data_IF_248960660782
#
_entry.id   IF_248960660782
#
_cell.length_a   1.000
_cell.length_b   1.000
_cell.length_c   1.000
_cell.angle_alpha   90.00
_cell.angle_beta   90.00
_cell.angle_gamma   90.00
#
_symmetry.space_group_name_H-M   'P 1'
#
loop_
_entity.id
_entity.type
_entity.pdbx_description
1 polymer ?
#
# COMPACT_ATOMS: atom_id res chain seq x y z
N UNK A 1 -24.88 14.72 0.22
CA UNK A 1 -23.56 14.70 0.83
C UNK A 1 -24.03 13.68 1.93
N UNK A 2 -23.05 12.24 1.97
CA UNK A 2 -23.10 10.68 2.51
C UNK A 2 -22.41 11.80 3.43
N UNK A 3 -23.92 11.39 4.58
CA UNK A 3 -23.33 11.53 6.17
C UNK A 3 -21.85 10.71 6.92
N UNK A 4 -21.49 9.74 6.02
CA UNK A 4 -20.48 8.91 6.60
C UNK A 4 -19.12 10.09 6.25
N UNK A 5 -19.12 10.93 5.21
CA UNK A 5 -17.74 11.29 5.52
C UNK A 5 -17.59 12.87 6.01
N UNK A 6 -19.34 13.29 6.78
CA UNK A 6 -19.35 14.49 6.95
C UNK A 6 -17.93 15.33 8.04
N UNK A 7 -17.38 14.19 9.27
CA UNK A 7 -16.36 14.91 9.66
C UNK A 7 -14.95 14.93 9.17
N UNK A 8 -14.81 13.90 8.06
CA UNK A 8 -13.55 14.08 6.88
C UNK A 8 -13.74 15.56 6.32
N UNK A 9 -15.22 16.23 5.45
CA UNK A 9 -15.17 17.22 5.13
C UNK A 9 -15.13 18.77 6.10
N UNK A 10 -15.53 18.62 7.37
CA UNK A 10 -15.16 19.70 8.01
C UNK A 10 -13.73 20.18 8.28
N UNK A 11 -13.09 18.97 7.89
CA UNK A 11 -11.32 19.08 7.84
C UNK A 11 -11.05 19.52 6.51
N UNK A 12 -11.57 18.86 5.60
CA UNK A 12 -10.65 18.79 3.75
C UNK A 12 -11.87 20.08 3.27
N UNK A 13 -13.09 20.09 3.35
CA UNK A 13 -13.58 21.03 2.82
C UNK A 13 -14.52 20.06 1.02
N UNK A 14 -15.70 20.60 1.12
CA UNK A 14 -16.59 20.14 -0.09
C UNK A 14 -15.83 19.70 -0.85
N UNK A 15 -14.89 20.85 -1.84
CA UNK A 15 -14.31 20.71 -3.43
C UNK A 15 -13.73 19.19 -3.01
N UNK A 16 -12.42 19.42 -1.70
CA UNK A 16 -11.54 17.72 -1.52
C UNK A 16 -11.96 17.11 -1.42
N UNK A 17 -13.58 16.88 -0.81
CA UNK A 17 -14.32 15.82 -0.68
C UNK A 17 -14.94 15.34 -2.15
N UNK A 18 -15.59 16.22 -3.07
CA UNK A 18 -15.25 15.60 -4.54
C UNK A 18 -14.08 15.35 -5.34
N UNK A 19 -12.91 15.83 -5.49
CA UNK A 19 -11.60 15.19 -5.80
C UNK A 19 -11.84 13.74 -5.39
N UNK A 20 -11.70 13.28 -4.01
CA UNK A 20 -11.58 12.43 -3.49
C UNK A 20 -12.91 11.26 -4.22
N UNK A 21 -13.97 11.85 -3.84
CA UNK A 21 -15.03 10.80 -4.69
C UNK A 21 -15.03 10.50 -5.90
N UNK A 22 -14.02 11.40 -7.44
CA UNK A 22 -13.72 11.23 -8.39
C UNK A 22 -12.45 10.29 -8.72
N UNK A 23 -11.96 10.26 -7.51
CA UNK A 23 -10.63 9.73 -7.82
C UNK A 23 -10.56 7.90 -7.59
N UNK A 24 -9.45 7.50 -8.73
CA UNK A 24 -9.36 6.04 -8.63
C UNK A 24 -8.14 5.65 -8.08
N UNK A 25 -7.66 4.64 -7.31
CA UNK A 25 -5.96 4.48 -6.74
C UNK A 25 -6.10 3.02 -6.78
N UNK A 26 -5.51 2.38 -7.38
CA UNK A 26 -4.37 0.78 -7.18
C UNK A 26 -3.95 0.81 -6.27
N UNK A 27 -3.85 -0.20 -5.41
CA UNK A 27 -3.51 -0.54 -4.29
C UNK A 27 -2.85 -1.93 -4.90
N UNK A 28 -1.52 -2.07 -4.90
CA UNK A 28 -1.34 -3.52 -5.20
C UNK A 28 0.03 -3.83 -4.18
N UNK A 29 -0.60 -5.15 -3.39
CA UNK A 29 -0.13 -5.61 -2.65
C UNK A 29 -1.51 -5.63 -0.47
N UNK A 30 -2.13 -6.16 -0.36
CA UNK A 30 -2.84 -6.07 0.64
C UNK A 30 -2.36 -7.23 1.65
N UNK A 31 -1.40 -6.74 2.20
CA UNK A 31 -0.38 -7.09 3.41
C UNK A 31 -0.41 -6.22 4.98
N UNK A 32 0.04 -6.57 5.65
CA UNK A 32 -0.24 -5.43 6.85
C UNK A 32 0.14 -3.76 6.76
N UNK A 33 0.34 -3.72 5.50
CA UNK A 33 0.25 -1.79 5.17
C UNK A 33 -0.22 -1.98 3.89
N UNK A 34 -1.14 -2.40 2.76
CA UNK A 34 -1.65 -2.11 1.86
C UNK A 34 -3.17 -2.36 2.12
N UNK A 35 -3.33 -3.35 2.84
CA UNK A 35 -4.84 -3.60 3.30
C UNK A 35 -5.35 -2.38 4.35
N UNK A 36 -4.59 -1.76 5.29
CA UNK A 36 -4.79 -0.92 6.16
C UNK A 36 -4.59 0.63 5.19
N UNK A 37 -4.09 0.73 4.31
CA UNK A 37 -3.99 1.75 3.11
C UNK A 37 -5.32 2.07 2.32
N UNK A 38 -5.99 1.01 1.90
CA UNK A 38 -7.56 0.44 1.17
C UNK A 38 -8.29 1.22 2.08
N UNK A 39 -8.47 0.61 3.48
CA UNK A 39 -9.23 0.46 3.77
C UNK A 39 -9.34 2.00 4.43
N UNK A 40 -8.33 2.94 4.76
CA UNK A 40 -8.08 4.55 5.27
C UNK A 40 -8.57 5.27 4.21
N UNK A 41 -8.14 4.82 2.62
CA UNK A 41 -8.92 5.27 1.30
C UNK A 41 -10.33 5.64 1.32
N UNK A 42 -10.66 4.36 1.62
CA UNK A 42 -12.65 3.62 1.33
C UNK A 42 -13.09 4.77 2.69
N UNK A 43 -12.57 4.81 3.83
CA UNK A 43 -12.96 6.01 4.97
C UNK A 43 -12.94 7.05 4.78
N UNK A 44 -11.74 7.47 3.82
CA UNK A 44 -11.28 9.13 3.41
C UNK A 44 -12.68 9.72 1.88
N UNK A 45 -13.18 8.48 1.72
CA UNK A 45 -14.37 9.13 0.32
C UNK A 45 -14.19 8.80 -0.75
N UNK A 46 -12.49 7.87 -0.82
CA UNK A 46 -11.84 7.48 -2.44
C UNK A 46 -12.90 6.99 -3.16
N UNK A 47 -13.27 7.49 -4.31
CA UNK A 47 -14.35 7.01 -5.21
C UNK A 47 -14.66 5.66 -6.07
N UNK A 48 -13.01 5.30 -6.03
CA UNK A 48 -12.48 3.82 -7.03
C UNK A 48 -11.71 3.36 -6.39
N UNK A 49 -11.34 1.96 -6.20
CA UNK A 49 -10.12 1.26 -5.12
C UNK A 49 -9.87 -0.06 -6.67
N UNK A 50 -8.89 -0.06 -7.17
CA UNK A 50 -8.40 -1.39 -7.55
C UNK A 50 -7.61 -2.01 -6.46
N UNK A 51 -8.23 -3.51 -6.27
CA UNK A 51 -7.10 -4.01 -4.94
C UNK A 51 -7.14 -5.43 -5.61
N UNK A 52 -5.52 -5.23 -5.67
CA UNK A 52 -4.62 -6.53 -6.47
C UNK A 52 -3.85 -7.16 -5.62
N UNK A 53 -4.11 -8.21 -5.00
CA UNK A 53 -3.15 -9.39 -4.34
C UNK A 53 -3.64 -11.15 -4.73
N UNK A 54 -3.11 -11.57 -4.69
CA UNK A 54 -2.88 -12.78 -5.23
C UNK A 54 -2.90 -14.02 -4.29
N UNK A 55 -2.59 -13.97 -2.98
CA UNK A 55 -2.60 -14.53 -1.90
C UNK A 55 -4.21 -14.70 -1.16
N UNK A 56 -4.53 -15.44 -0.24
CA UNK A 56 -5.56 -15.98 0.45
C UNK A 56 -5.06 -15.13 1.58
N UNK A 57 -5.82 -15.38 3.15
CA UNK A 57 -6.38 -14.52 3.83
C UNK A 57 -5.43 -16.28 4.83
N UNK A 58 -4.50 -15.94 5.22
CA UNK A 58 -3.92 -17.65 6.21
C UNK A 58 -3.71 -17.01 7.25
N UNK A 59 -3.69 -17.96 8.46
CA UNK A 59 -3.77 -17.75 10.40
C UNK A 59 -2.95 -16.69 10.82
N UNK A 60 -1.70 -17.01 10.23
CA UNK A 60 -0.86 -16.07 10.51
C UNK A 60 -0.65 -14.38 9.83
N UNK A 61 -1.47 -13.72 8.89
CA UNK A 61 -2.40 -12.77 8.38
C UNK A 61 -3.20 -12.15 9.53
N UNK A 62 -3.32 -12.34 10.09
CA UNK A 62 -4.26 -12.10 11.80
C UNK A 62 -4.47 -10.48 12.51
N UNK A 63 -3.02 -11.10 12.84
CA UNK A 63 -2.18 -10.47 13.48
C UNK A 63 -2.15 -8.78 13.48
N UNK A 64 -2.23 -8.70 12.08
CA UNK A 64 -1.85 -7.50 11.54
C UNK A 64 -2.26 -6.61 10.18
N UNK A 65 -3.36 -7.48 9.38
CA UNK A 65 -3.64 -7.41 8.20
C UNK A 65 -5.32 -7.18 8.62
N UNK A 66 -5.78 -6.28 7.68
CA UNK A 66 -7.04 -5.93 8.63
C UNK A 66 -8.36 -6.39 7.53
N UNK A 67 -8.46 -6.98 6.47
CA UNK A 67 -8.92 -8.38 5.99
C UNK A 67 -8.96 -9.55 6.54
N UNK A 68 -8.13 -9.57 7.71
CA UNK A 68 -7.71 -11.48 8.30
C UNK A 68 -8.28 -11.18 9.44
N UNK A 69 -9.69 -11.72 9.66
CA UNK A 69 -10.66 -12.33 10.44
C UNK A 69 -10.15 -13.98 10.52
N UNK A 70 -11.04 -14.93 11.44
CA UNK A 70 -10.98 -16.23 11.16
C UNK A 70 -12.39 -16.26 10.48
N UNK A 71 -13.66 -15.76 9.89
CA UNK A 71 -14.25 -16.07 9.51
C UNK A 71 -14.14 -15.75 7.55
N UNK A 72 -13.25 -15.00 7.80
CA UNK A 72 -12.01 -14.47 6.42
C UNK A 72 -10.90 -15.90 5.57
N UNK A 73 -10.86 -16.53 6.66
CA UNK A 73 -10.03 -17.72 6.21
C UNK A 73 -9.67 -18.52 5.04
N UNK A 74 -9.06 -18.54 4.15
CA UNK A 74 -8.96 -19.09 2.69
C UNK A 74 -9.48 -18.26 1.67
N UNK A 75 -10.39 -16.71 2.03
CA UNK A 75 -10.78 -16.03 1.21
C UNK A 75 -9.86 -15.15 0.75
N UNK A 76 -9.91 -15.69 -0.89
CA UNK A 76 -8.45 -13.99 -1.74
C UNK A 76 -8.30 -12.97 -0.92
N UNK A 77 -7.51 -12.47 -0.58
CA UNK A 77 -7.50 -11.22 0.13
C UNK A 77 -7.87 -9.67 -0.46
N UNK A 78 -7.68 -9.74 -1.89
CA UNK A 78 -8.68 -8.85 -2.66
C UNK A 78 -9.51 -8.93 -2.59
N UNK A 79 -10.47 -10.08 -2.83
CA UNK A 79 -12.00 -10.36 -1.93
C UNK A 79 -12.50 -9.75 -0.99
N UNK A 80 -11.54 -10.67 0.34
CA UNK A 80 -12.14 -10.13 1.70
C UNK A 80 -12.03 -8.82 1.94
N UNK A 81 -10.99 -7.63 1.43
CA UNK A 81 -10.72 -6.74 1.05
C UNK A 81 -11.67 -5.63 0.45
N UNK A 82 -12.44 -6.04 -0.48
CA UNK A 82 -13.43 -5.19 -1.24
C UNK A 82 -15.02 -5.80 -1.01
N UNK A 83 -15.12 -7.03 0.03
CA UNK A 83 -16.84 -7.22 0.94
C UNK A 83 -16.42 -6.09 2.09
N UNK A 84 -15.03 -6.19 2.55
CA UNK A 84 -15.04 -5.20 3.72
C UNK A 84 -15.36 -3.80 4.07
N UNK A 85 -14.65 -3.25 2.48
CA UNK A 85 -14.86 -1.53 2.01
C UNK A 85 -16.30 -1.71 1.58
N UNK A 86 -17.38 -2.58 0.74
CA UNK A 86 -18.27 -2.34 0.03
C UNK A 86 -19.21 -2.42 1.96
N UNK A 87 -19.01 -2.41 3.16
CA UNK A 87 -19.52 -2.34 4.53
C UNK A 87 -19.19 -0.98 4.98
N UNK A 88 -18.05 -0.21 4.52
CA UNK A 88 -17.76 0.42 5.04
C UNK A 88 -18.07 1.78 3.98
N UNK A 89 -18.10 1.84 3.11
CA UNK A 89 -18.53 2.76 1.71
C UNK A 89 -19.16 1.91 0.58
N UNK A 90 -20.28 2.18 0.62
CA UNK A 90 -21.08 1.24 -0.44
C UNK A 90 -21.00 1.98 -1.73
N UNK A 91 -20.58 3.35 -2.10
CA UNK A 91 -20.49 4.51 -2.80
C UNK A 91 -18.48 4.00 -3.75
N UNK A 92 -17.86 3.30 -2.84
CA UNK A 92 -16.80 2.98 -3.58
C UNK A 92 -16.66 2.09 -4.40
N UNK A 93 -16.35 2.06 -5.63
CA UNK A 93 -16.19 1.21 -6.56
C UNK A 93 -15.08 0.15 -6.44
N UNK A 94 -15.40 -0.90 -6.27
CA UNK A 94 -13.87 -1.90 -5.75
C UNK A 94 -13.91 -2.73 -7.49
N UNK A 95 -12.78 -2.66 -8.10
CA UNK A 95 -11.84 -3.55 -8.50
C UNK A 95 -11.16 -5.22 -7.93
N UNK A 96 -11.65 -5.89 -8.00
CA UNK A 96 -10.83 -7.11 -7.53
C UNK A 96 -10.37 -7.93 -8.37
N UNK A 97 -8.56 -8.12 -8.21
CA UNK A 97 -7.60 -8.84 -8.92
C UNK A 97 -7.03 -9.58 -8.36
N UNK A 98 -7.29 -10.82 -8.40
CA UNK A 98 -6.63 -12.00 -7.69
C UNK A 98 -5.42 -12.47 -8.57
N UNK A 99 -4.68 -11.56 -8.78
CA UNK A 99 -3.78 -11.72 -9.35
C UNK A 99 -2.20 -11.66 -8.96
N UNK A 100 -0.98 -12.08 -9.09
CA UNK A 100 0.39 -11.99 -8.99
C UNK A 100 0.64 -10.39 -10.08
N UNK A 101 1.32 -9.23 -9.77
CA UNK A 101 1.75 -8.54 -10.57
C UNK A 101 3.15 -8.79 -10.90
N UNK A 102 3.20 -8.65 -12.31
CA UNK A 102 4.80 -9.36 -13.15
C UNK A 102 4.68 -8.47 -13.70
N UNK A 103 6.16 -8.65 -14.02
CA UNK A 103 6.21 -7.58 -15.70
C UNK A 103 6.15 -8.41 -16.87
N UNK A 104 5.43 -9.28 -17.18
CA UNK A 104 4.77 -10.72 -18.15
C UNK A 104 3.82 -10.04 -18.26
N UNK A 105 2.50 -9.84 -17.09
CA UNK A 105 1.48 -9.12 -16.91
C UNK A 105 1.00 -8.29 -17.09
N UNK A 106 2.12 -6.82 -16.92
CA UNK A 106 1.93 -5.85 -16.34
C UNK A 106 0.82 -4.51 -17.46
N UNK A 107 0.88 -4.99 -18.69
CA UNK A 107 -0.23 -3.90 -19.62
C UNK A 107 -2.04 -4.43 -18.89
N UNK A 108 -2.19 -5.64 -18.47
CA UNK A 108 -3.23 -6.21 -18.25
C UNK A 108 -3.45 -5.26 -17.14
N UNK A 109 -2.55 -4.39 -16.15
CA UNK A 109 -3.09 -3.97 -14.64
C UNK A 109 -3.21 -2.44 -15.56
N UNK A 110 -2.56 -2.14 -16.39
CA UNK A 110 -2.55 -0.70 -16.74
C UNK A 110 -3.42 -0.79 -17.65
N UNK A 111 -4.89 -1.62 -17.95
CA UNK A 111 -5.90 -0.81 -19.05
C UNK A 111 -6.89 -0.23 -18.48
N UNK A 112 -6.99 0.32 -17.08
CA UNK A 112 -7.82 1.58 -16.66
C UNK A 112 -6.56 2.53 -16.47
N UNK A 113 -7.40 3.68 -16.31
CA UNK A 113 -6.52 4.65 -15.47
C UNK A 113 -6.47 4.71 -14.16
N UNK A 114 -5.00 5.07 -13.67
CA UNK A 114 -5.42 5.40 -12.28
C UNK A 114 -5.02 6.53 -12.00
N UNK A 115 -5.54 7.55 -10.94
CA UNK A 115 -4.83 8.62 -10.67
C UNK A 115 -3.82 8.48 -9.56
N UNK A 116 -3.43 7.49 -8.78
CA UNK A 116 -2.52 7.01 -8.29
C UNK A 116 -2.40 5.77 -7.56
N UNK A 117 -1.42 5.43 -7.40
CA UNK A 117 -0.51 3.96 -7.11
C UNK A 117 -0.38 3.91 -5.71
N UNK A 118 -0.68 2.72 -4.99
CA UNK A 118 0.06 2.61 -3.61
C UNK A 118 0.58 1.16 -4.31
N UNK A 119 2.10 0.97 -3.89
CA UNK A 119 2.62 0.05 -3.91
C UNK A 119 3.24 -0.50 -2.48
N UNK A 120 2.67 -1.45 -2.08
CA UNK A 120 2.96 -2.64 -0.84
C UNK A 120 3.65 -3.84 -1.27
N UNK A 121 4.07 -4.03 -2.96
CA UNK A 121 5.05 -5.29 -3.04
C UNK A 121 5.70 -5.32 -2.53
N UNK A 122 5.86 -6.71 -1.66
CA UNK A 122 7.42 -7.20 -0.60
C UNK A 122 8.27 -7.70 -1.75
N UNK A 123 7.53 -8.13 -3.23
CA UNK A 123 8.93 -8.79 -4.10
C UNK A 123 9.86 -7.49 -4.73
N UNK A 124 10.77 -7.78 -4.97
CA UNK A 124 11.34 -6.48 -4.98
C UNK A 124 11.64 -6.43 -6.84
N UNK A 125 11.54 -7.14 -7.31
CA UNK A 125 11.22 -7.29 -9.00
C UNK A 125 10.29 -6.89 -9.76
N UNK A 126 8.89 -7.15 -8.69
CA UNK A 126 7.64 -6.75 -9.04
C UNK A 126 7.49 -5.28 -8.65
N UNK A 127 8.05 -4.91 -7.46
CA UNK A 127 8.49 -3.50 -6.85
C UNK A 127 8.93 -2.83 -7.83
N UNK A 128 10.13 -3.14 -8.60
CA UNK A 128 11.19 -1.79 -9.12
C UNK A 128 10.16 -2.12 -10.48
N UNK A 129 9.86 -2.60 -11.05
CA UNK A 129 8.83 -3.07 -12.46
C UNK A 129 7.57 -2.40 -12.50
N UNK A 130 6.93 -2.18 -11.52
CA UNK A 130 6.08 -1.15 -11.36
C UNK A 130 6.18 0.13 -10.70
N UNK A 131 7.37 0.63 -10.22
CA UNK A 131 7.90 2.16 -9.61
C UNK A 131 8.18 2.38 -11.40
N UNK A 132 9.01 1.70 -12.16
CA UNK A 132 9.24 2.13 -13.63
C UNK A 132 8.21 2.37 -13.98
N UNK A 133 6.97 1.31 -14.42
CA UNK A 133 6.28 1.63 -15.46
C UNK A 133 5.22 2.81 -14.86
N UNK A 134 5.22 2.92 -13.33
CA UNK A 134 4.13 4.13 -13.54
C UNK A 134 4.70 5.80 -14.04
N UNK A 135 6.23 5.29 -13.33
CA UNK A 135 6.84 6.54 -13.31
C UNK A 135 7.13 7.00 -14.90
N UNK A 136 7.09 6.27 -15.96
CA UNK A 136 7.20 6.34 -17.33
C UNK A 136 5.76 6.68 -18.04
N UNK A 137 4.81 6.46 -17.35
CA UNK A 137 3.49 6.47 -17.58
C UNK A 137 2.66 7.97 -16.94
N UNK A 138 3.73 8.58 -16.28
CA UNK A 138 3.38 9.78 -15.59
C UNK A 138 2.05 9.78 -14.61
N UNK A 139 2.15 8.14 -13.52
CA UNK A 139 1.09 7.86 -12.89
C UNK A 139 1.79 8.42 -11.52
N UNK A 140 1.22 9.27 -10.33
CA UNK A 140 1.74 9.13 -8.80
C UNK A 140 1.80 7.89 -8.67
N UNK A 141 2.82 7.53 -7.66
CA UNK A 141 3.26 6.16 -6.90
C UNK A 141 3.75 6.45 -6.09
N UNK A 142 3.17 5.95 -4.64
CA UNK A 142 4.16 5.89 -3.38
C UNK A 142 4.40 4.26 -2.81
N UNK A 143 5.56 4.32 -2.70
CA UNK A 143 6.11 2.57 -2.41
C UNK A 143 6.03 2.35 -1.11
N UNK A 144 5.77 1.85 0.05
CA UNK A 144 6.23 0.97 0.61
C UNK A 144 7.43 0.42 1.05
N UNK A 145 8.22 0.56 1.79
CA UNK A 145 9.58 -0.08 2.20
C UNK A 145 9.36 -1.34 3.63
N UNK A 146 10.39 -1.62 4.24
CA UNK A 146 10.37 -2.72 4.88
C UNK A 146 9.55 -2.11 6.18
N UNK A 147 8.79 -2.58 6.95
CA UNK A 147 7.98 -2.53 7.64
C UNK A 147 7.86 -3.89 8.72
N UNK A 148 8.33 -4.90 8.54
CA UNK A 148 8.87 -5.68 9.21
C UNK A 148 10.20 -5.92 10.26
N UNK A 149 10.35 -6.50 11.16
CA UNK A 149 11.02 -6.93 11.81
C UNK A 149 11.55 -5.16 12.99
N UNK A 150 10.67 -4.82 12.96
CA UNK A 150 10.29 -3.10 13.63
C UNK A 150 9.31 -3.13 14.89
N UNK A 151 9.49 -2.33 15.75
CA UNK A 151 8.55 -1.83 17.06
C UNK A 151 7.80 -0.72 17.13
N UNK A 152 8.87 0.34 16.38
CA UNK A 152 8.30 1.62 16.75
C UNK A 152 7.95 2.27 15.42
N UNK A 153 6.76 2.63 15.08
CA UNK A 153 5.91 3.11 14.30
C UNK A 153 6.26 4.58 14.54
N UNK A 154 6.62 5.34 15.13
CA UNK A 154 6.80 6.87 15.35
C UNK A 154 8.30 7.21 14.15
N UNK A 155 8.97 6.01 14.46
CA UNK A 155 9.60 6.28 13.30
C UNK A 155 9.37 6.78 11.98
N UNK A 156 8.22 5.72 11.01
CA UNK A 156 8.46 6.33 10.21
C UNK A 156 8.15 7.63 9.27
N UNK A 157 8.47 7.48 8.15
CA UNK A 157 8.93 9.02 7.21
C UNK A 157 8.17 8.67 6.03
N UNK A 158 6.91 9.54 5.36
CA UNK A 158 7.26 9.76 3.71
C UNK A 158 8.12 10.79 3.34
N UNK A 159 8.99 10.20 1.89
CA UNK A 159 9.33 11.08 1.34
C UNK A 159 10.25 10.71 0.08
N UNK A 160 11.81 11.24 -0.28
CA UNK A 160 12.80 11.33 -1.55
C UNK A 160 13.55 9.63 -1.07
N UNK A 161 13.34 9.00 -1.72
CA UNK A 161 14.04 7.72 -1.96
C UNK A 161 15.32 8.09 -1.89
N UNK A 162 16.28 8.61 -2.14
CA UNK A 162 17.49 9.60 -1.83
C UNK A 162 17.79 10.00 -0.54
N UNK A 163 17.12 10.70 0.03
CA UNK A 163 16.55 10.56 1.46
C UNK A 163 16.82 9.44 2.50
N UNK A 164 16.35 8.17 1.95
CA UNK A 164 16.29 7.35 3.28
C UNK A 164 17.53 6.77 3.63
N UNK A 165 17.68 6.10 4.81
CA UNK A 165 18.56 5.83 5.69
C UNK A 165 18.04 4.70 6.61
N UNK A 166 18.86 3.61 6.84
CA UNK A 166 18.77 2.35 8.40
C UNK A 166 17.64 1.48 7.81
N UNK A 167 16.84 1.38 6.47
CA UNK A 167 16.41 0.46 5.47
C UNK A 167 17.19 -0.29 4.80
N UNK A 168 17.11 -1.22 4.77
CA UNK A 168 17.72 -2.47 4.05
C UNK A 168 17.53 -2.71 2.31
N UNK A 169 15.82 -2.50 2.79
CA UNK A 169 15.30 -2.46 1.49
C UNK A 169 15.38 -1.20 0.89
N UNK A 170 15.28 -0.34 1.18
CA UNK A 170 15.44 1.13 0.87
C UNK A 170 16.67 1.39 -0.02
N UNK A 171 18.13 0.76 0.64
CA UNK A 171 19.51 0.62 0.51
C UNK A 171 19.36 -0.29 -1.48
N UNK A 172 18.45 -1.34 -1.27
CA UNK A 172 18.43 -2.56 -2.46
C UNK A 172 17.44 -1.48 -3.42
N UNK A 173 16.10 -1.02 -2.99
CA UNK A 173 15.95 -0.14 -4.06
C UNK A 173 16.06 0.93 -4.75
N UNK A 174 16.91 1.93 -3.83
CA UNK A 174 17.53 2.95 -4.52
C UNK A 174 18.57 2.34 -5.35
N UNK A 175 19.37 1.58 -4.74
CA UNK A 175 20.62 1.06 -5.70
C UNK A 175 19.48 0.92 -7.06
N UNK A 176 18.84 0.08 -7.47
CA UNK A 176 18.01 -0.38 -8.58
C UNK A 176 17.73 0.14 -9.68
N UNK A 177 17.10 1.69 -8.39
CA UNK A 177 16.47 2.43 -9.20
C UNK A 177 17.32 3.54 -9.99
N UNK A 178 18.19 4.22 -9.09
CA UNK A 178 19.36 4.65 -10.19
C UNK A 178 20.28 4.15 -11.33
N UNK A 179 20.55 2.53 -11.32
CA UNK A 179 20.60 1.73 -12.19
C UNK A 179 19.53 1.59 -13.25
N UNK A 180 18.86 2.28 -13.40
CA UNK A 180 17.38 2.37 -14.07
C UNK A 180 17.31 3.83 -14.43
N UNK A 181 18.04 4.70 -13.93
CA UNK A 181 18.04 6.37 -14.37
C UNK A 181 17.05 7.05 -13.59
N UNK A 182 16.10 6.29 -12.55
CA UNK A 182 15.35 6.69 -11.75
C UNK A 182 16.28 7.03 -10.12
N UNK A 183 16.54 8.64 -9.93
CA UNK A 183 16.79 8.98 -8.93
C UNK A 183 15.75 9.37 -7.67
N UNK A 184 15.06 10.34 -7.74
CA UNK A 184 13.94 10.29 -7.56
C UNK A 184 12.23 9.49 -7.22
N UNK A 185 11.95 9.22 -6.36
CA UNK A 185 10.82 8.19 -6.16
C UNK A 185 10.39 8.48 -4.48
N UNK A 186 9.02 8.65 -4.45
CA UNK A 186 8.14 8.94 -3.10
C UNK A 186 7.91 7.53 -2.51
N UNK A 187 8.31 7.30 -1.21
CA UNK A 187 8.66 6.33 -0.74
C UNK A 187 7.92 6.43 1.40
N UNK A 188 7.45 5.28 1.72
CA UNK A 188 7.58 5.71 2.95
C UNK A 188 8.47 4.77 3.80
N UNK A 189 9.15 4.64 4.45
CA UNK A 189 10.44 4.08 5.06
C UNK A 189 10.51 4.30 6.82
N UNK A 190 11.21 3.55 7.47
CA UNK A 190 11.40 3.57 8.63
C UNK A 190 13.06 3.95 8.78
N UNK A 191 13.78 4.61 9.82
CA UNK A 191 15.22 4.98 9.53
C UNK A 191 15.79 3.52 11.14
N UNK A 192 14.48 3.09 12.05
CA UNK A 192 14.71 2.06 12.60
C UNK A 192 14.99 0.91 12.13
N UNK A 193 16.37 0.34 12.64
CA UNK A 193 17.10 -1.02 12.57
C UNK A 193 16.10 -2.23 12.90
N UNK A 194 16.02 -2.93 12.14
CA UNK A 194 15.51 -3.90 11.79
C UNK A 194 15.85 -4.64 13.11
N UNK A 195 14.83 -5.93 13.80
CA UNK A 195 15.29 -6.40 15.18
C UNK A 195 15.72 -7.85 14.48
N UNK A 196 16.53 -8.42 15.10
CA UNK A 196 16.27 -9.98 15.06
C UNK A 196 15.12 -10.51 15.30
N UNK A 197 14.83 -11.66 13.98
CA UNK A 197 13.40 -11.91 14.52
C UNK A 197 14.02 -13.79 14.70
N UNK A 198 12.97 -14.63 15.69
CA UNK A 198 12.97 -15.85 16.12
C UNK A 198 12.35 -16.24 15.05
N UNK A 199 12.98 -17.57 14.63
CA UNK A 199 12.70 -18.42 12.94
C UNK A 199 12.17 -19.74 13.59
N UNK A 200 10.56 -19.84 13.27
CA UNK A 200 10.29 -20.96 13.89
C UNK A 200 9.77 -21.96 12.26
N UNK A 201 9.99 -21.56 11.51
CA UNK A 201 9.85 -21.98 10.13
C UNK A 201 11.20 -22.07 9.48
N UNK A 202 11.28 -22.58 8.12
CA UNK A 202 12.20 -22.23 6.99
C UNK A 202 11.60 -21.26 5.89
N UNK A 203 12.11 -20.61 5.63
CA UNK A 203 11.78 -19.32 4.90
C UNK A 203 11.84 -19.90 3.31
N UNK A 204 10.82 -18.91 2.71
CA UNK A 204 10.45 -19.63 1.61
C UNK A 204 11.20 -19.86 0.32
N UNK A 205 11.80 -20.24 -0.92
CA UNK A 205 12.16 -20.16 -1.65
C UNK A 205 12.92 -18.91 -2.47
N UNK A 206 14.20 -18.62 -2.17
CA UNK A 206 14.92 -17.40 -2.75
C UNK A 206 14.59 -15.39 -1.16
N UNK A 207 13.87 -16.71 -0.37
CA UNK A 207 14.33 -15.84 1.17
C UNK A 207 15.56 -16.06 2.00
N UNK A 208 15.86 -15.08 2.72
CA UNK A 208 16.91 -15.47 3.56
C UNK A 208 16.14 -15.87 4.88
N UNK A 209 15.01 -15.10 5.08
CA UNK A 209 14.43 -15.22 6.50
C UNK A 209 12.81 -14.72 6.49
N UNK A 210 11.77 -15.28 6.84
CA UNK A 210 10.46 -14.85 7.46
C UNK A 210 10.92 -13.98 8.48
N UNK A 211 10.15 -12.33 8.29
CA UNK A 211 10.00 -11.10 9.15
C UNK A 211 9.26 -11.47 9.70
N UNK A 212 9.71 -11.08 11.10
CA UNK A 212 8.45 -10.96 12.44
C UNK A 212 7.98 -9.77 11.82
N UNK A 213 6.55 -9.55 12.51
CA UNK A 213 5.72 -8.40 12.43
C UNK A 213 4.76 -8.36 13.52
N UNK A 214 4.45 -7.05 13.88
CA UNK A 214 3.51 -6.81 15.04
C UNK A 214 2.07 -6.10 14.45
N UNK A 215 1.23 -5.87 15.52
CA UNK A 215 -0.41 -5.54 15.36
C UNK A 215 -0.26 -4.12 15.00
N UNK A 216 0.58 -3.19 15.10
CA UNK A 216 0.54 -1.82 15.36
C UNK A 216 2.14 -1.59 13.97
N UNK A 217 2.83 -1.95 13.76
CA UNK A 217 3.72 -1.36 12.87
C UNK A 217 3.25 -1.19 11.29
N UNK A 218 2.94 -2.32 10.53
CA UNK A 218 2.32 -1.95 9.62
C UNK A 218 1.52 -1.48 8.93
N UNK A 219 0.33 -1.49 10.13
CA UNK A 219 -0.82 -0.67 9.96
C UNK A 219 -0.74 0.91 9.60
N UNK A 220 0.09 1.74 11.16
CA UNK A 220 0.41 3.11 11.11
C UNK A 220 0.92 3.30 9.49
N UNK A 221 1.93 2.49 9.32
CA UNK A 221 2.52 2.28 7.78
C UNK A 221 1.65 2.91 6.75
N UNK A 222 0.60 2.22 6.48
CA UNK A 222 -0.70 1.87 5.43
C UNK A 222 -1.56 3.14 5.90
N UNK A 223 -1.62 3.57 7.13
CA UNK A 223 -2.44 4.71 7.57
C UNK A 223 -1.38 6.42 7.39
N UNK A 224 -0.44 6.37 7.68
CA UNK A 224 0.35 7.10 6.69
C UNK A 224 0.14 7.25 5.48
N UNK A 225 0.59 6.41 4.70
CA UNK A 225 0.45 6.06 2.79
C UNK A 225 -0.96 6.54 2.87
N UNK A 226 -2.13 6.05 3.11
CA UNK A 226 -3.41 6.61 2.79
C UNK A 226 -4.00 8.26 3.13
N UNK A 227 -3.33 8.93 4.37
CA UNK A 227 -3.29 10.31 4.66
C UNK A 227 -2.35 10.95 3.54
N UNK A 228 -1.43 10.76 3.30
CA UNK A 228 -0.73 11.20 2.06
C UNK A 228 -1.22 11.10 0.61
N UNK A 229 -1.55 9.98 0.56
CA UNK A 229 -2.20 10.09 -1.21
C UNK A 229 -3.41 10.58 -0.81
N UNK A 230 -4.43 10.55 0.34
CA UNK A 230 -5.89 11.50 0.10
C UNK A 230 -5.35 12.96 -0.16
N UNK A 231 -4.24 13.50 0.91
CA UNK A 231 -4.13 15.12 0.72
C UNK A 231 -3.81 15.55 -0.56
N UNK A 232 -3.04 14.24 -1.33
CA UNK A 232 -2.59 14.92 -2.87
C UNK A 232 -3.57 14.93 -3.65
N UNK A 233 -4.13 13.54 -3.40
CA UNK A 233 -6.17 13.50 -4.60
C UNK A 233 -6.63 14.99 -4.38
N UNK A 234 -7.06 15.05 -3.19
CA UNK A 234 -7.68 16.71 -2.67
C UNK A 234 -6.70 17.89 -3.14
N UNK A 235 -5.74 18.14 -3.26
CA UNK A 235 -4.79 18.99 -3.86
C UNK A 235 -4.73 19.91 -2.52
N UNK A 236 -4.51 19.14 -1.55
CA UNK A 236 -4.56 19.85 0.06
C UNK A 236 -2.77 20.30 -0.08
N UNK A 237 -1.68 18.76 -0.83
CA UNK A 237 -0.82 18.65 -0.35
C UNK A 237 0.06 18.71 -2.40
N UNK A 238 1.32 18.80 -2.49
CA UNK A 238 2.07 18.54 -3.44
C UNK A 238 2.94 17.66 -3.41
N UNK A 239 3.06 16.70 -4.71
CA UNK A 239 3.94 15.77 -4.47
C UNK A 239 5.56 16.28 -4.46
#
# INVERSE_FOLDING_TARGET
MDETFLRTEMLLGPEAMEKLAAAHVAVFGLGGVGSWCAEALARSGVGALTLIDHDEVGLTNLNRQVEATRSTLGIPKAQAMADRIADINPNCRTTVRVEKYEAASRESFFSTPYDYIVDCIDLVSCKLDLIETAITRNIPILSALGTGNKLDPSLFRIGDISKTEGCPLARVIRKELRNRGIVHHRVLWSPEEPKAAIQHEAPPPGRRSVPGSVAWVPPVAGLMMAGDVALTLAGLKTL
#
